data_IF_495045540383
#
_entry.id   IF_495045540383
#
_cell.length_a   1.000
_cell.length_b   1.000
_cell.length_c   1.000
_cell.angle_alpha   90.00
_cell.angle_beta   90.00
_cell.angle_gamma   90.00
#
_symmetry.space_group_name_H-M   'P 1'
#
loop_
_entity.id
_entity.type
_entity.pdbx_description
1 polymer ?
#
# COMPACT_ATOMS: atom_id res chain seq x y z
N UNK A 1 -10.11 -10.74 -24.55
CA UNK A 1 -9.71 -11.05 -23.42
C UNK A 1 -8.18 -10.57 -23.32
N UNK A 2 -6.88 -10.71 -24.50
CA UNK A 2 -5.59 -10.06 -23.94
C UNK A 2 -5.59 -8.84 -23.30
N UNK A 3 -6.45 -7.77 -24.03
CA UNK A 3 -6.05 -6.09 -22.96
C UNK A 3 -6.75 -6.53 -21.79
N UNK A 4 -8.00 -7.14 -21.64
CA UNK A 4 -8.52 -7.30 -20.10
C UNK A 4 -7.46 -7.86 -18.58
N UNK A 5 -6.78 -9.24 -19.64
CA UNK A 5 -5.55 -10.22 -18.68
C UNK A 5 -4.57 -9.14 -18.66
N UNK A 6 -3.74 -7.75 -19.54
CA UNK A 6 -2.73 -7.48 -19.40
C UNK A 6 -3.88 -6.26 -18.45
N UNK A 7 -4.32 -5.77 -18.30
CA UNK A 7 -4.62 -4.48 -17.44
C UNK A 7 -5.24 -5.13 -16.15
N UNK A 8 -5.54 -6.39 -16.06
CA UNK A 8 -5.99 -6.84 -14.42
C UNK A 8 -4.06 -7.23 -14.29
N UNK A 9 -3.58 -7.39 -14.88
CA UNK A 9 -1.80 -8.04 -14.85
C UNK A 9 -1.17 -7.00 -14.08
N UNK A 10 -1.52 -5.76 -14.85
CA UNK A 10 -1.03 -4.00 -14.37
C UNK A 10 -1.51 -3.90 -12.71
N UNK A 11 -2.66 -4.06 -12.82
CA UNK A 11 -3.25 -3.39 -11.47
C UNK A 11 -3.19 -4.41 -10.45
N UNK A 12 -2.59 -5.82 -10.47
CA UNK A 12 -2.32 -6.54 -9.59
C UNK A 12 -0.70 -6.33 -9.47
N UNK A 13 -0.12 -5.45 -10.31
CA UNK A 13 1.14 -5.55 -10.28
C UNK A 13 1.80 -4.14 -9.59
N UNK A 14 0.93 -3.27 -9.81
CA UNK A 14 0.68 -1.54 -9.17
C UNK A 14 0.75 -2.12 -7.39
N UNK A 15 -0.18 -2.62 -7.13
CA UNK A 15 -0.74 -2.85 -5.58
C UNK A 15 1.11 -3.05 -4.87
N UNK A 16 1.79 -4.00 -5.09
CA UNK A 16 2.95 -4.17 -4.91
C UNK A 16 4.47 -2.89 -4.73
N UNK A 17 4.31 -3.07 -6.20
CA UNK A 17 5.32 -1.76 -6.75
C UNK A 17 4.93 -0.81 -5.98
N UNK A 18 3.63 -0.20 -5.69
CA UNK A 18 2.82 1.00 -4.62
C UNK A 18 3.57 1.34 -3.90
N UNK A 19 3.86 0.05 -2.90
CA UNK A 19 4.23 -0.40 -1.20
C UNK A 19 5.51 -0.30 -1.49
N UNK A 20 6.01 -1.12 -2.29
CA UNK A 20 7.63 -1.13 -2.29
C UNK A 20 8.52 0.51 -2.02
N UNK A 21 7.94 1.23 -2.64
CA UNK A 21 7.95 2.57 -3.12
C UNK A 21 7.98 3.70 -2.24
N UNK A 22 6.18 3.51 -1.63
CA UNK A 22 6.33 4.38 -0.74
C UNK A 22 6.91 4.33 0.66
N UNK A 23 6.82 2.80 0.98
CA UNK A 23 7.75 2.30 2.00
C UNK A 23 9.25 3.09 1.94
N UNK A 24 9.34 3.58 0.90
CA UNK A 24 10.74 3.74 0.91
C UNK A 24 11.08 5.40 1.14
N UNK A 25 10.01 6.18 0.40
CA UNK A 25 9.41 7.40 0.41
C UNK A 25 8.48 7.89 1.79
N UNK A 26 8.03 6.96 2.67
CA UNK A 26 7.32 7.37 4.11
C UNK A 26 7.85 8.23 4.79
N UNK A 27 9.13 7.92 5.38
CA UNK A 27 10.10 8.59 5.88
C UNK A 27 10.40 10.34 5.98
N UNK A 28 10.10 9.98 4.57
CA UNK A 28 10.42 11.82 3.84
C UNK A 28 9.16 12.66 3.83
N UNK A 29 8.17 11.87 3.81
CA UNK A 29 6.88 11.87 3.62
C UNK A 29 6.22 12.61 5.28
N UNK A 30 6.50 12.13 5.91
CA UNK A 30 6.98 12.27 7.58
C UNK A 30 7.33 13.10 8.42
N UNK A 31 8.82 13.64 7.52
CA UNK A 31 9.53 14.16 7.86
C UNK A 31 8.97 15.88 7.14
N UNK A 32 8.39 15.79 6.48
CA UNK A 32 7.95 16.97 5.64
C UNK A 32 6.88 17.53 6.17
N UNK A 33 5.86 16.91 6.97
CA UNK A 33 4.56 16.52 7.61
C UNK A 33 4.86 17.07 9.21
N UNK A 34 5.95 16.73 9.53
CA UNK A 34 6.53 16.94 11.13
C UNK A 34 6.29 16.29 11.92
N UNK A 35 5.75 14.79 11.24
CA UNK A 35 4.92 13.82 11.43
C UNK A 35 5.94 13.13 12.57
N UNK A 36 5.92 12.54 13.81
CA UNK A 36 6.58 11.65 14.89
C UNK A 36 6.42 10.56 14.30
N UNK A 37 7.45 9.97 14.71
CA UNK A 37 8.22 8.55 14.34
C UNK A 37 6.98 7.18 14.72
N UNK A 38 6.27 7.69 15.83
CA UNK A 38 5.13 6.36 16.42
C UNK A 38 3.81 6.99 15.78
N UNK A 39 3.39 8.16 15.20
CA UNK A 39 2.37 8.30 14.05
C UNK A 39 2.46 7.59 12.28
N UNK A 40 4.11 7.71 12.04
CA UNK A 40 4.38 7.37 10.67
C UNK A 40 4.24 5.70 11.37
N UNK A 41 4.61 4.76 12.41
CA UNK A 41 4.16 3.12 12.74
C UNK A 41 3.13 2.86 12.88
N UNK A 42 2.20 3.61 13.72
CA UNK A 42 0.80 3.82 13.46
C UNK A 42 0.07 3.67 12.22
N UNK A 43 0.23 4.98 11.38
CA UNK A 43 -0.25 4.63 9.84
C UNK A 43 -0.27 3.69 9.02
N UNK A 44 1.33 3.09 9.15
CA UNK A 44 1.49 1.48 8.69
C UNK A 44 1.02 0.90 9.08
N UNK A 45 0.60 0.54 10.36
CA UNK A 45 -0.27 -0.62 11.05
C UNK A 45 -1.48 -0.32 10.78
N UNK A 46 -2.25 0.82 10.50
CA UNK A 46 -3.60 0.65 10.15
C UNK A 46 -3.69 0.29 8.34
N UNK A 47 -2.66 0.72 7.65
CA UNK A 47 -2.25 0.36 6.22
C UNK A 47 -2.38 -1.20 6.41
N UNK A 48 -1.57 -1.68 6.72
CA UNK A 48 -1.42 -3.33 6.96
C UNK A 48 -2.70 -4.13 7.04
N UNK A 49 -3.60 -3.40 8.99
CA UNK A 49 -4.44 -3.95 9.33
C UNK A 49 -5.99 -3.82 8.19
N UNK A 50 -5.74 -2.72 6.98
CA UNK A 50 -6.51 -2.61 6.11
C UNK A 50 -6.63 -3.65 5.19
N UNK A 51 -5.38 -3.55 4.81
CA UNK A 51 -5.01 -4.88 3.43
C UNK A 51 -5.57 -6.38 4.08
N UNK A 52 -5.30 -6.91 4.90
CA UNK A 52 -5.37 -7.94 5.82
C UNK A 52 -6.70 -8.22 5.55
N UNK A 53 -7.84 -7.09 6.12
CA UNK A 53 -8.73 -7.50 6.18
C UNK A 53 -9.60 -7.16 4.73
N UNK A 54 -9.20 -6.83 3.72
CA UNK A 54 -9.33 -6.72 2.35
C UNK A 54 -9.55 -7.92 1.95
N UNK A 55 -8.07 -8.38 2.07
CA UNK A 55 -8.07 -10.08 1.64
C UNK A 55 -9.14 -11.07 2.48
N UNK A 56 -9.52 -10.92 3.72
CA UNK A 56 -11.09 -11.59 4.16
C UNK A 56 -12.01 -11.60 3.27
N UNK A 57 -12.36 -10.04 2.59
CA UNK A 57 -13.71 -9.94 2.12
C UNK A 57 -14.21 -10.47 0.92
N UNK A 58 -12.82 -9.90 0.20
CA UNK A 58 -12.18 -9.54 -1.24
C UNK A 58 -11.74 -10.70 -2.08
N UNK A 59 -10.74 -11.32 -1.26
CA UNK A 59 -10.35 -12.93 -1.57
C UNK A 59 -10.75 -14.59 -1.83
N UNK A 60 -12.78 -14.14 -1.16
CA UNK A 60 -13.66 -15.09 -1.57
C UNK A 60 -14.29 -14.95 -2.55
#
# INVERSE_FOLDING_TARGET
MKRFLLCSFALVLLYPAGIDMYLVGLPRIAADLNASEAQLHIAFSVYLAGMATAMLFAGR
#
